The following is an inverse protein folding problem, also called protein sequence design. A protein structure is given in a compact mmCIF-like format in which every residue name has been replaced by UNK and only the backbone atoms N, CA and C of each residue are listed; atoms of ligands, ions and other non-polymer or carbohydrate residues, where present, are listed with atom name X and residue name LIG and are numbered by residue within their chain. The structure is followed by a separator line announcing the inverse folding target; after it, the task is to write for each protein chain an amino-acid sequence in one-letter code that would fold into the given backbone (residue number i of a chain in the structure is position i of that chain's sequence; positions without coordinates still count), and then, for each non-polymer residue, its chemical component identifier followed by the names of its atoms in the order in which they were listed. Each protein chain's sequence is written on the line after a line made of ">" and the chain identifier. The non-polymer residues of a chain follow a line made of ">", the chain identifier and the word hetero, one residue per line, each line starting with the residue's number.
data_IF_895684163994
#
_entry.id   IF_895684163994
#
_cell.length_a   1.000
_cell.length_b   1.000
_cell.length_c   1.000
_cell.angle_alpha   90.00
_cell.angle_beta   90.00
_cell.angle_gamma   90.00
#
_symmetry.space_group_name_H-M   'P 1'
#
loop_
_entity.id
_entity.type
_entity.pdbx_description
1 polymer ?
#
# COMPACT_ATOMS: atom_id res chain seq x y z
N UNK A 1 2.89 -15.33 -8.99
CA UNK A 1 3.86 -14.07 -9.30
C UNK A 1 3.36 -12.93 -9.06
N UNK A 2 3.34 -12.39 -8.16
CA UNK A 2 3.33 -10.95 -8.21
C UNK A 2 4.33 -9.74 -8.46
N UNK A 3 5.51 -9.51 -9.07
CA UNK A 3 6.24 -8.58 -9.91
C UNK A 3 5.35 -8.30 -11.50
N UNK A 4 5.36 -7.08 -11.01
CA UNK A 4 4.36 -6.80 -12.30
C UNK A 4 3.21 -6.19 -12.17
N UNK A 5 2.25 -7.13 -10.87
CA UNK A 5 0.77 -6.47 -10.34
C UNK A 5 0.77 -5.34 -9.55
N UNK A 6 -0.58 -5.06 -10.06
CA UNK A 6 -0.61 -3.46 -9.17
C UNK A 6 -2.65 -3.90 -9.32
N UNK A 7 -2.59 -3.53 -7.63
CA UNK A 7 -3.71 -3.52 -6.81
C UNK A 7 -4.45 -2.19 -6.33
N UNK A 8 -5.34 -2.13 -6.30
CA UNK A 8 -6.54 -1.24 -5.52
C UNK A 8 -6.95 -1.36 -4.60
N UNK A 9 -7.11 -0.39 -3.74
CA UNK A 9 -7.28 -0.21 -2.21
C UNK A 9 -8.39 -0.48 -1.92
N UNK A 10 -9.63 -1.53 -1.59
CA UNK A 10 -10.43 -1.47 -1.43
C UNK A 10 -11.10 -1.25 0.20
N UNK A 11 -10.16 -1.65 0.95
CA UNK A 11 -10.35 -1.53 2.18
C UNK A 11 -8.77 -1.72 3.11
N UNK A 12 -8.99 -0.84 4.39
CA UNK A 12 -8.35 -0.64 5.39
C UNK A 12 -8.52 -0.89 7.06
N UNK A 13 -8.46 -1.99 7.73
CA UNK A 13 -8.30 -2.63 8.67
C UNK A 13 -10.15 -2.42 8.94
N UNK A 14 -10.58 -3.70 7.85
CA UNK A 14 -11.99 -3.63 8.25
C UNK A 14 -13.14 -2.48 8.23
N UNK A 15 -12.41 -1.36 7.43
CA UNK A 15 -13.08 -0.56 6.97
C UNK A 15 -12.87 0.23 5.68
N UNK A 16 -13.71 0.74 5.04
CA UNK A 16 -13.75 0.93 3.56
C UNK A 16 -12.59 2.10 3.42
N UNK A 17 -12.71 2.41 2.02
CA UNK A 17 -11.64 3.29 1.52
C UNK A 17 -12.91 4.73 1.44
N UNK A 18 -12.62 6.08 1.17
CA UNK A 18 -12.73 7.46 0.92
C UNK A 18 -13.23 7.32 -0.51
N UNK A 19 -14.59 7.09 -0.84
CA UNK A 19 -14.82 7.29 -2.38
C UNK A 19 -13.76 8.75 -3.24
N UNK A 20 -13.22 8.07 -4.44
CA UNK A 20 -13.25 8.97 -5.15
C UNK A 20 -11.48 8.75 -5.23
N UNK A 21 -11.27 8.73 -3.85
CA UNK A 21 -9.23 8.73 -3.14
C UNK A 21 -8.69 7.15 -3.76
N UNK A 22 -7.94 7.09 -5.14
CA UNK A 22 -7.36 6.41 -5.43
C UNK A 22 -5.65 5.77 -4.94
N UNK A 23 -5.83 5.00 -3.78
CA UNK A 23 -4.48 4.18 -3.61
C UNK A 23 -4.59 3.22 -3.69
N UNK A 24 -3.37 2.95 -4.41
CA UNK A 24 -2.44 1.35 -5.45
C UNK A 24 -2.00 0.98 -4.67
N UNK A 25 -1.32 -0.06 -4.79
CA UNK A 25 -0.01 -1.00 -4.12
C UNK A 25 0.80 -1.49 -5.65
N UNK A 26 1.39 -1.29 -6.22
CA UNK A 26 2.65 -1.94 -7.06
C UNK A 26 3.69 -3.00 -6.79
N UNK A 27 3.80 -3.82 -7.00
CA UNK A 27 4.87 -4.99 -7.17
C UNK A 27 5.91 -4.95 -8.42
N UNK A 28 6.85 -3.56 -7.90
CA UNK A 28 8.11 -2.78 -8.84
C UNK A 28 8.92 -3.81 -9.39
N UNK A 29 9.74 -4.34 -8.75
CA UNK A 29 10.25 -5.92 -8.14
C UNK A 29 10.45 -6.66 -7.11
N UNK A 30 11.17 -7.46 -6.82
CA UNK A 30 11.45 -8.43 -5.73
C UNK A 30 11.25 -7.78 -4.52
N UNK A 31 12.14 -6.72 -4.91
CA UNK A 31 12.72 -6.24 -3.51
C UNK A 31 12.31 -5.05 -2.77
N UNK A 32 11.14 -4.24 -4.42
CA UNK A 32 10.40 -2.92 -3.93
C UNK A 32 9.33 -3.32 -4.47
N UNK A 33 8.04 -2.33 -3.95
CA UNK A 33 6.84 -1.22 -3.70
C UNK A 33 6.77 -0.15 -4.12
N UNK A 34 5.76 0.24 -4.88
CA UNK A 34 5.38 1.64 -5.16
C UNK A 34 3.89 1.96 -5.65
N UNK A 35 3.32 2.89 -5.09
CA UNK A 35 2.12 3.19 -6.00
C UNK A 35 1.64 4.62 -5.51
N UNK A 36 0.49 5.05 -5.40
CA UNK A 36 0.11 6.47 -4.84
C UNK A 36 -1.23 5.80 -3.43
N UNK A 37 -0.30 6.80 -2.53
CA UNK A 37 -1.05 6.60 -1.08
C UNK A 37 -2.65 7.08 -1.46
N UNK A 38 -2.85 8.12 -2.10
CA UNK A 38 -4.00 8.88 -2.07
C UNK A 38 -3.86 10.24 -2.26
N UNK A 39 -2.66 11.24 -1.72
CA UNK A 39 -2.01 12.17 -1.97
C UNK A 39 -0.95 12.48 -2.80
N UNK A 40 -0.60 11.49 -2.35
CA UNK A 40 1.48 11.38 -2.48
C UNK A 40 1.65 10.31 -3.30
N UNK A 41 3.04 10.28 -4.03
CA UNK A 41 3.12 8.94 -4.10
C UNK A 41 4.23 8.39 -3.42
N UNK A 42 4.53 6.98 -3.49
CA UNK A 42 4.72 6.52 -2.48
C UNK A 42 5.70 5.15 -2.85
N UNK A 43 6.83 4.88 -1.92
CA UNK A 43 7.74 3.63 -2.03
C UNK A 43 8.26 2.80 -0.83
N UNK A 44 8.48 1.65 -0.73
CA UNK A 44 8.75 0.95 0.17
C UNK A 44 9.74 -0.23 0.09
N UNK A 45 10.59 -0.71 0.71
CA UNK A 45 11.62 -1.76 0.24
C UNK A 45 10.07 -3.18 0.61
N UNK A 46 10.54 -3.98 -0.10
CA UNK A 46 9.99 -5.29 0.17
C UNK A 46 10.81 -6.64 0.54
N UNK A 47 10.65 -7.41 1.37
CA UNK A 47 11.32 -8.56 1.26
C UNK A 47 10.27 -9.65 1.26
N UNK A 48 9.95 -10.66 1.22
CA UNK A 48 9.65 -11.93 1.12
C UNK A 48 10.86 -13.03 2.57
N UNK A 49 10.04 -13.65 3.26
CA UNK A 49 10.77 -13.90 4.71
C UNK A 49 10.08 -15.67 4.85
N UNK A 50 10.80 -16.47 5.49
CA UNK A 50 10.28 -18.09 5.10
C UNK A 50 8.82 -17.56 5.98
N UNK A 51 8.63 -16.60 7.13
CA UNK A 51 7.56 -16.25 7.96
C UNK A 51 6.72 -16.05 7.62
N UNK A 52 6.68 -15.13 5.98
CA UNK A 52 5.35 -13.80 6.00
C UNK A 52 6.51 -13.18 4.35
N UNK A 53 6.20 -11.40 5.15
CA UNK A 53 6.69 -9.89 4.26
C UNK A 53 7.20 -9.92 5.77
N UNK A 54 8.39 -8.95 4.91
CA UNK A 54 8.59 -7.67 5.42
C UNK A 54 8.71 -5.94 4.90
N UNK A 55 8.29 -5.25 4.68
CA UNK A 55 8.23 -3.90 4.53
C UNK A 55 9.12 -2.98 4.94
N UNK A 56 10.29 -2.20 4.35
CA UNK A 56 10.79 -0.98 4.77
C UNK A 56 9.91 -0.07 5.20
N UNK A 57 10.59 0.99 5.23
CA UNK A 57 10.17 2.10 5.66
C UNK A 57 9.79 3.01 4.37
N UNK A 58 8.76 3.86 4.72
CA UNK A 58 7.86 4.34 3.16
C UNK A 58 8.56 5.71 3.28
N UNK A 59 8.68 5.91 1.86
CA UNK A 59 9.40 7.25 1.75
C UNK A 59 8.12 7.67 0.52
N UNK A 60 7.88 9.03 0.29
CA UNK A 60 6.27 9.26 0.23
C UNK A 60 7.04 10.76 -0.51
N UNK A 61 6.39 11.19 -1.74
CA UNK A 61 6.50 13.03 -1.96
C UNK A 61 6.00 13.33 -0.61
N UNK A 62 5.38 14.76 -0.67
CA UNK A 62 5.25 16.01 0.34
C UNK A 62 4.65 17.00 -0.44
N UNK A 63 3.62 16.57 -1.00
CA UNK A 63 2.07 17.03 -1.69
C UNK A 63 1.43 17.36 -0.27
N UNK A 64 0.43 19.00 -0.22
CA UNK A 64 -0.96 18.93 0.44
C UNK A 64 -2.31 18.35 -0.21
N UNK A 65 -2.97 17.62 0.19
CA UNK A 65 -4.09 17.49 -0.45
C UNK A 65 -4.96 17.74 0.95
N UNK A 66 -6.78 17.77 0.44
CA UNK A 66 -8.20 17.67 1.26
C UNK A 66 -7.51 17.19 2.82
N UNK A 67 -7.85 17.58 3.98
CA UNK A 67 -7.80 16.42 5.00
C UNK A 67 -8.33 15.30 5.32
N UNK A 68 -9.36 14.66 4.14
CA UNK A 68 -9.72 13.14 4.18
C UNK A 68 -8.89 12.54 3.27
N UNK A 69 -8.23 13.48 2.49
CA UNK A 69 -7.91 12.41 1.52
C UNK A 69 -6.50 12.11 2.20
N UNK A 70 -5.59 12.99 3.29
CA UNK A 70 -4.16 12.39 4.20
C UNK A 70 -4.76 11.86 4.83
N UNK A 71 -6.07 11.37 5.64
CA UNK A 71 -5.87 10.82 6.69
C UNK A 71 -6.03 9.35 6.19
N UNK A 72 -6.64 9.10 4.71
CA UNK A 72 -6.69 8.10 4.16
C UNK A 72 -5.18 7.52 4.00
N UNK A 73 -4.27 8.73 3.39
CA UNK A 73 -3.02 7.82 2.87
C UNK A 73 -2.09 7.76 4.32
N UNK A 74 -2.69 8.17 5.06
CA UNK A 74 -1.65 7.50 6.78
C UNK A 74 -2.11 6.45 7.15
N UNK A 75 -3.79 6.36 7.02
CA UNK A 75 -3.90 5.01 7.66
C UNK A 75 -3.49 3.80 6.76
N UNK A 76 -3.59 3.79 5.62
CA UNK A 76 -3.08 2.99 4.51
C UNK A 76 -1.45 2.27 4.44
N UNK A 77 -0.70 4.08 5.20
CA UNK A 77 0.64 3.80 5.38
C UNK A 77 0.98 2.94 6.46
N UNK A 78 0.36 3.39 8.02
CA UNK A 78 0.33 2.19 8.91
C UNK A 78 -0.45 1.27 8.63
N UNK A 79 -0.87 0.77 7.75
CA UNK A 79 -1.27 -0.37 7.66
C UNK A 79 -0.16 -1.04 6.54
N UNK A 80 0.59 -0.95 5.88
CA UNK A 80 1.60 -1.21 5.14
C UNK A 80 2.82 -1.42 6.08
N UNK A 81 3.13 -0.35 7.07
CA UNK A 81 4.24 -0.71 8.57
C UNK A 81 4.01 -1.70 8.65
N UNK A 82 2.70 -1.98 9.43
CA UNK A 82 2.03 -3.53 10.17
C UNK A 82 1.87 -4.46 9.26
N UNK A 83 1.66 -4.65 7.65
CA UNK A 83 1.82 -5.56 7.09
C UNK A 83 2.69 -6.79 7.33
N UNK A 84 2.79 -8.14 7.84
CA UNK A 84 3.44 -9.00 8.19
C UNK A 84 3.18 -10.69 7.03
N UNK A 85 1.58 -9.87 6.50
CA UNK A 85 1.38 -11.41 5.42
C UNK A 85 1.00 -10.86 4.38
N UNK A 86 1.11 -11.59 3.26
CA UNK A 86 0.44 -11.64 1.89
C UNK A 86 -0.69 -12.69 1.64
N UNK A 87 -2.07 -12.71 1.21
CA UNK A 87 -2.62 -13.31 0.91
C UNK A 87 -3.31 -13.02 -0.92
N UNK A 88 -3.33 -14.23 -1.33
CA UNK A 88 -4.60 -14.20 -2.61
C UNK A 88 -5.57 -14.94 -2.40
N UNK A 89 -7.11 -14.24 -2.03
CA UNK A 89 -8.38 -14.94 -2.31
C UNK A 89 -8.85 -14.40 -3.24
N UNK A 90 -8.86 -15.60 -4.53
CA UNK A 90 -9.58 -14.82 -5.77
C UNK A 90 -8.92 -13.70 -6.37
N UNK A 91 -9.81 -12.40 -6.75
CA UNK A 91 -9.49 -11.10 -7.12
C UNK A 91 -8.89 -10.16 -5.55
N UNK A 92 -9.21 -10.58 -4.65
CA UNK A 92 -8.00 -9.67 -3.92
C UNK A 92 -6.97 -9.90 -3.25
N UNK A 93 -6.19 -9.31 -2.78
CA UNK A 93 -4.89 -9.59 -2.24
C UNK A 93 -5.06 -9.00 -0.67
#
# INVERSE_FOLDING_TARGET
>A
ELIGTEWALEEIDASGVVDNVQSTLRFESNDRIVGWGGCNRYSTGFRSTGDGIKLGPIGATRRICPPVVMDQEDRFFQALEKARKIRIEGPHL
#
